data_IF_739043583178
#
_entry.id   IF_739043583178
#
_cell.length_a   1.000
_cell.length_b   1.000
_cell.length_c   1.000
_cell.angle_alpha   90.00
_cell.angle_beta   90.00
_cell.angle_gamma   90.00
#
_symmetry.space_group_name_H-M   'P 1'
#
loop_
_entity.id
_entity.type
_entity.pdbx_description
1 polymer ?
#
# COMPACT_ATOMS: atom_id res chain seq x y z
N UNK A 1 -9.02 24.65 20.88
CA UNK A 1 -7.70 24.04 21.70
C UNK A 1 -6.65 24.10 19.84
N UNK A 2 -5.48 24.73 20.47
CA UNK A 2 -4.45 25.05 20.22
C UNK A 2 -3.36 24.10 20.34
N UNK A 3 -3.00 22.77 19.66
CA UNK A 3 -1.84 21.81 20.01
C UNK A 3 -0.90 22.87 19.39
N UNK A 4 0.44 23.51 19.96
CA UNK A 4 1.42 23.61 19.64
C UNK A 4 2.10 22.41 19.09
N UNK A 5 2.40 22.02 18.76
CA UNK A 5 3.21 20.75 18.24
C UNK A 5 4.76 21.25 17.96
N UNK A 6 5.78 21.07 18.34
CA UNK A 6 7.18 21.28 18.65
C UNK A 6 7.85 20.91 17.15
N UNK A 7 8.22 22.09 16.58
CA UNK A 7 9.37 21.91 15.36
C UNK A 7 9.70 20.72 15.11
N UNK A 8 10.08 19.80 16.30
CA UNK A 8 11.01 18.49 15.96
C UNK A 8 10.34 17.24 15.98
N UNK A 9 9.36 17.03 16.53
CA UNK A 9 8.49 15.85 15.99
C UNK A 9 7.45 16.04 15.37
N UNK A 10 7.25 15.29 14.18
CA UNK A 10 6.17 15.22 12.95
C UNK A 10 5.45 13.52 13.77
N UNK A 11 3.89 13.90 13.84
CA UNK A 11 3.51 11.94 14.00
C UNK A 11 3.79 10.88 12.92
N UNK A 12 4.45 9.63 13.65
CA UNK A 12 5.08 9.21 12.90
C UNK A 12 4.32 9.09 11.35
N UNK A 13 3.08 9.13 11.69
CA UNK A 13 1.73 8.58 10.49
C UNK A 13 2.16 9.57 9.70
N UNK A 14 1.64 11.30 9.56
CA UNK A 14 2.16 12.44 9.05
C UNK A 14 2.65 12.09 8.44
N UNK A 15 4.23 12.28 8.66
CA UNK A 15 5.44 11.62 7.92
C UNK A 15 5.59 10.87 7.16
N UNK A 16 4.61 10.01 7.53
CA UNK A 16 4.61 8.69 6.43
C UNK A 16 4.18 8.53 5.00
N UNK A 17 2.42 9.70 5.43
CA UNK A 17 1.28 9.92 4.62
C UNK A 17 1.80 11.14 3.40
N UNK A 18 3.23 11.96 4.09
CA UNK A 18 4.03 12.62 3.41
C UNK A 18 4.51 12.16 2.28
N UNK A 19 5.48 11.20 2.80
CA UNK A 19 6.45 10.67 1.91
C UNK A 19 6.03 9.87 1.08
N UNK A 20 4.92 8.82 1.25
CA UNK A 20 4.32 7.71 0.41
C UNK A 20 3.75 8.67 -0.87
N UNK A 21 2.71 9.98 -0.32
CA UNK A 21 2.65 10.90 -1.82
C UNK A 21 3.52 11.40 -2.85
N UNK A 22 4.72 11.87 -2.27
CA UNK A 22 5.99 12.13 -2.55
C UNK A 22 6.60 11.62 -3.39
N UNK A 23 7.23 10.42 -3.06
CA UNK A 23 7.88 9.65 -3.60
C UNK A 23 7.24 7.72 -3.79
N UNK A 24 7.03 7.89 -5.42
CA UNK A 24 6.56 6.57 -5.51
C UNK A 24 7.66 5.52 -5.37
N UNK A 25 8.86 5.61 -5.47
CA UNK A 25 9.74 4.73 -5.31
C UNK A 25 9.62 3.96 -3.68
N UNK A 26 9.34 5.10 -2.81
CA UNK A 26 9.27 4.88 -1.42
C UNK A 26 7.82 4.02 -0.79
N UNK A 27 6.87 4.43 -2.07
CA UNK A 27 5.82 3.76 -1.90
C UNK A 27 5.68 2.00 -2.29
N UNK A 28 6.31 1.73 -3.49
CA UNK A 28 6.69 0.60 -3.90
C UNK A 28 7.52 -0.27 -3.04
N UNK A 29 8.85 0.31 -2.24
CA UNK A 29 9.30 -0.38 -1.12
C UNK A 29 8.68 -0.43 0.34
N UNK A 30 7.89 0.50 0.15
CA UNK A 30 7.22 0.26 1.63
C UNK A 30 5.63 -1.08 1.40
N UNK A 31 5.31 -1.10 0.06
CA UNK A 31 4.76 -2.35 -0.26
C UNK A 31 5.26 -3.41 -0.47
N UNK A 32 6.40 -3.30 -0.60
CA UNK A 32 7.41 -4.73 -0.96
C UNK A 32 7.42 -4.90 0.63
N UNK A 33 7.99 -4.48 1.20
CA UNK A 33 8.33 -4.65 2.59
C UNK A 33 7.31 -5.29 3.33
N UNK A 34 6.16 -4.83 2.63
CA UNK A 34 4.95 -5.47 3.33
C UNK A 34 4.76 -6.58 2.77
N UNK A 35 4.96 -6.81 1.70
CA UNK A 35 4.67 -8.55 0.85
C UNK A 35 5.80 -9.64 1.62
N UNK A 36 7.00 -8.62 1.88
CA UNK A 36 8.16 -9.88 2.28
C UNK A 36 7.51 -10.45 3.75
N UNK A 37 6.60 -10.20 4.59
CA UNK A 37 5.86 -11.04 5.32
C UNK A 37 5.42 -11.70 5.15
N UNK A 38 5.75 -12.96 4.55
CA UNK A 38 4.95 -14.02 4.06
C UNK A 38 3.70 -15.15 4.57
N UNK A 39 3.78 -14.34 6.01
CA UNK A 39 2.45 -15.20 6.87
C UNK A 39 1.35 -14.48 6.65
N UNK A 40 1.49 -13.42 6.48
CA UNK A 40 0.39 -12.19 6.81
C UNK A 40 -0.27 -11.84 6.16
N UNK A 41 -1.29 -12.00 5.09
CA UNK A 41 -2.26 -10.88 3.61
C UNK A 41 -2.28 -10.02 4.62
N UNK A 42 -2.79 -9.58 5.53
CA UNK A 42 -3.70 -8.37 6.15
C UNK A 42 -2.25 -7.22 6.38
N UNK A 43 -1.51 -7.77 6.45
CA UNK A 43 -0.33 -6.67 6.39
C UNK A 43 0.20 -5.95 5.32
N UNK A 44 -0.09 -6.51 3.79
CA UNK A 44 -0.29 -5.85 2.43
C UNK A 44 -1.50 -5.37 2.35
N UNK A 45 -2.29 -5.50 2.86
CA UNK A 45 -3.72 -5.04 2.90
C UNK A 45 -4.21 -3.33 3.74
N UNK A 46 -2.92 -3.62 4.81
CA UNK A 46 -2.90 -2.29 5.89
C UNK A 46 -1.68 -1.22 5.10
N UNK A 47 -0.67 -2.03 4.41
CA UNK A 47 0.06 -1.11 3.65
C UNK A 47 -0.56 -0.21 2.57
N UNK A 48 -1.33 -1.18 1.19
CA UNK A 48 -1.95 -0.30 1.25
C UNK A 48 -2.75 0.40 1.15
N UNK A 49 -3.92 0.07 1.99
CA UNK A 49 -4.67 1.21 2.63
C UNK A 49 -4.17 2.98 2.95
N UNK A 50 -2.86 2.71 3.99
CA UNK A 50 -1.88 3.79 4.03
C UNK A 50 -1.76 4.80 3.05
N UNK A 51 -0.78 3.86 1.80
CA UNK A 51 -0.77 4.13 0.28
C UNK A 51 -2.01 5.22 -0.43
N UNK A 52 -3.09 4.39 -0.21
CA UNK A 52 -4.44 5.30 -0.53
C UNK A 52 -5.01 5.94 0.11
N UNK A 53 -4.59 6.36 1.14
CA UNK A 53 -4.78 7.15 2.24
C UNK A 53 -4.26 8.62 1.81
N UNK A 54 -3.06 8.43 1.78
CA UNK A 54 -2.10 9.21 1.71
C UNK A 54 -2.25 9.81 -0.13
N UNK A 55 -2.72 8.82 -1.32
CA UNK A 55 -3.08 9.79 -2.58
C UNK A 55 -4.29 10.50 -1.99
N UNK A 56 -5.19 10.37 -1.16
CA UNK A 56 -6.55 10.60 -0.80
C UNK A 56 -7.84 9.58 -1.41
N UNK A 57 -8.41 8.68 -0.23
CA UNK A 57 -9.09 7.50 -0.49
C UNK A 57 -10.32 7.89 -1.70
N UNK A 58 -10.76 8.98 -1.44
CA UNK A 58 -12.12 9.11 -2.85
C UNK A 58 -11.57 9.35 -3.68
N UNK A 59 -10.14 10.22 -4.50
CA UNK A 59 -9.42 9.83 -5.60
C UNK A 59 -9.05 8.44 -5.91
N UNK A 60 -8.65 7.39 -5.25
CA UNK A 60 -8.12 6.39 -5.63
C UNK A 60 -9.72 5.31 -6.03
N UNK A 61 -10.40 5.82 -5.06
CA UNK A 61 -11.51 4.72 -5.32
C UNK A 61 -12.17 5.05 -6.76
N UNK A 62 -12.55 6.75 -7.07
CA UNK A 62 -12.85 6.90 -8.30
C UNK A 62 -11.69 6.82 -9.24
N UNK A 63 -11.23 6.59 -9.56
CA UNK A 63 -9.60 6.14 -10.30
C UNK A 63 -9.50 4.66 -10.08
N UNK A 64 -9.77 3.69 -9.30
CA UNK A 64 -9.81 1.96 -9.43
C UNK A 64 -11.95 2.11 -9.68
N UNK A 65 -12.39 3.13 -10.35
CA UNK A 65 -14.04 2.64 -10.65
C UNK A 65 -14.30 1.82 -9.43
N UNK A 66 -14.16 1.86 -8.23
CA UNK A 66 -15.03 0.90 -7.52
C UNK A 66 -15.46 2.10 -6.18
N UNK A 67 -16.87 2.09 -5.29
CA UNK A 67 -17.22 2.32 -4.57
C UNK A 67 -16.26 2.55 -2.94
N UNK A 68 -15.96 3.60 -2.54
CA UNK A 68 -15.38 3.78 -1.53
C UNK A 68 -15.38 2.88 -0.26
N UNK A 69 -16.22 2.55 0.09
CA UNK A 69 -16.98 1.83 1.17
C UNK A 69 -16.71 0.37 0.94
N UNK A 70 -16.36 -0.04 -0.53
CA UNK A 70 -16.10 -1.12 -0.99
C UNK A 70 -14.82 -1.18 -1.13
N UNK A 71 -13.67 0.14 -1.63
CA UNK A 71 -12.33 -0.10 -0.97
C UNK A 71 -12.11 -0.06 0.32
N UNK A 72 -12.68 0.68 1.31
CA UNK A 72 -12.42 0.12 2.46
C UNK A 72 -12.50 -1.66 3.44
N UNK A 73 -13.49 -1.48 2.94
CA UNK A 73 -13.62 -3.08 3.09
C UNK A 73 -12.87 -4.31 2.70
N UNK A 74 -12.44 -3.46 1.31
CA UNK A 74 -11.48 -4.76 0.26
C UNK A 74 -10.22 -4.56 0.89
N UNK A 75 -9.82 -3.13 1.58
CA UNK A 75 -7.97 -2.80 2.12
C UNK A 75 -8.12 -2.90 3.72
N UNK A 76 -9.17 -3.72 4.31
CA UNK A 76 -9.69 -3.96 5.82
C UNK A 76 -8.48 -5.12 6.01
N UNK A 77 -8.07 -5.62 7.65
CA UNK A 77 -7.15 -6.87 7.81
C UNK A 77 -7.51 -8.07 7.21
N UNK A 78 -9.01 -8.32 7.33
CA UNK A 78 -10.06 -8.96 6.85
C UNK A 78 -10.41 -9.15 5.74
N UNK A 79 -9.89 -7.98 5.01
CA UNK A 79 -10.58 -7.84 3.37
C UNK A 79 -9.64 -8.90 2.49
N UNK A 80 -10.60 -8.97 1.03
CA UNK A 80 -10.43 -9.76 0.08
C UNK A 80 -10.49 -9.21 -1.07
N UNK A 81 -9.59 -8.49 -1.31
CA UNK A 81 -9.73 -7.55 -2.75
C UNK A 81 -9.42 -8.81 -3.74
N UNK A 82 -10.24 -8.50 -4.43
CA UNK A 82 -10.14 -9.58 -6.28
C UNK A 82 -9.29 -8.69 -6.77
N UNK A 83 -7.94 -9.52 -7.66
CA UNK A 83 -7.26 -9.24 -8.46
C UNK A 83 -7.21 -8.13 -9.34
N UNK A 84 -8.85 -7.69 -9.82
CA UNK A 84 -8.97 -6.23 -10.08
C UNK A 84 -9.08 -5.44 -9.61
N UNK A 85 -9.29 -5.38 -8.39
CA UNK A 85 -9.40 -4.46 -7.48
C UNK A 85 -8.15 -4.09 -7.23
N UNK A 86 -7.56 -5.39 -6.78
CA UNK A 86 -5.68 -5.05 -6.47
C UNK A 86 -5.32 -3.94 -7.57
N UNK A 87 -5.29 -4.62 -8.52
CA UNK A 87 -4.44 -4.11 -10.01
C UNK A 87 -4.98 -2.71 -10.05
N UNK A 88 -6.22 -2.22 -10.03
CA UNK A 88 -6.83 -1.22 -10.21
C UNK A 88 -6.42 -0.08 -9.16
N UNK A 89 -6.40 0.03 -7.87
CA UNK A 89 -5.57 0.40 -7.04
C UNK A 89 -4.36 0.90 -6.81
N UNK A 90 -3.64 -0.07 -7.30
CA UNK A 90 -2.23 0.17 -7.41
C UNK A 90 -1.73 1.64 -8.92
N UNK A 91 -3.06 0.58 -9.68
CA UNK A 91 -2.61 1.71 -11.14
C UNK A 91 -3.36 3.06 -10.27
N UNK A 92 -4.09 3.14 -9.64
CA UNK A 92 -4.89 4.76 -9.05
C UNK A 92 -3.58 5.52 -8.55
N UNK A 93 -2.45 4.86 -7.81
CA UNK A 93 -1.68 5.24 -6.90
C UNK A 93 0.05 5.33 -7.57
N UNK A 94 -0.21 5.01 -9.20
CA UNK A 94 0.73 5.00 -10.02
C UNK A 94 1.48 4.06 -9.64
N UNK A 95 1.18 2.72 -9.15
CA UNK A 95 2.43 1.40 -8.74
C UNK A 95 1.78 0.52 -10.38
N UNK A 96 2.01 -0.53 -9.78
CA UNK A 96 2.38 -1.70 -10.81
C UNK A 96 2.09 -3.03 -10.18
N UNK A 97 1.68 -4.58 -10.45
CA UNK A 97 2.00 -5.42 -9.91
C UNK A 97 3.15 -5.63 -11.18
N UNK A 98 4.23 -6.96 -10.25
CA UNK A 98 5.25 -7.33 -10.61
C UNK A 98 5.50 -8.77 -10.73
N UNK A 99 5.67 -9.86 -11.02
CA UNK A 99 6.43 -11.10 -11.36
C UNK A 99 7.89 -10.86 -10.41
N UNK A 100 8.37 -11.32 -10.08
CA UNK A 100 10.27 -11.36 -9.50
C UNK A 100 10.62 -12.77 -9.25
N UNK A 101 11.83 -13.39 -9.58
CA UNK A 101 12.49 -14.44 -8.82
C UNK A 101 12.20 -14.74 -7.92
N UNK A 102 11.55 -15.83 -7.01
CA UNK A 102 11.71 -16.09 -5.35
C UNK A 102 13.01 -16.08 -5.26
N UNK A 103 13.91 -15.31 -4.38
CA UNK A 103 15.18 -15.07 -3.73
C UNK A 103 14.96 -16.35 -2.97
N UNK A 104 14.43 -16.51 -2.56
CA UNK A 104 13.78 -17.65 -1.55
C UNK A 104 14.56 -19.33 -2.03
N UNK A 105 15.01 -19.68 -2.10
CA UNK A 105 16.23 -20.46 -2.92
C UNK A 105 15.16 -22.08 -3.17
N UNK A 106 14.83 -21.71 -4.81
CA UNK A 106 14.26 -23.26 -5.09
C UNK A 106 14.72 -23.18 -6.50
N UNK A 107 15.48 -23.15 -7.21
CA UNK A 107 16.16 -23.80 -8.22
C UNK A 107 17.83 -23.69 -8.49
N UNK A 108 18.52 -24.13 -7.53
CA UNK A 108 20.13 -24.54 -7.43
C UNK A 108 20.25 -26.12 -7.90
N UNK A 109 19.16 -26.46 -9.02
CA UNK A 109 18.97 -27.86 -9.35
C UNK A 109 19.15 -27.74 -10.71
N UNK A 110 20.01 -27.71 -11.60
CA UNK A 110 20.51 -27.90 -12.94
C UNK A 110 21.29 -27.20 -13.59
N UNK A 111 22.41 -27.74 -12.93
CA UNK A 111 23.87 -28.11 -13.76
C UNK A 111 24.45 -28.98 -12.87
#
# INVERSE_FOLDING_TARGET
>A
MKSNIDRASVSHDEALVRELRADPAFAAEYLQAAMEDTGEPAVLLIALRHVSEAFGMAEVAREAGIKRESLYRALSPKGNPTLKTLTAVLKAVGLRLAVAPDASEHRAACA
#
